data_IF_446127086587
#
_entry.id   IF_446127086587
#
_cell.length_a   1.000
_cell.length_b   1.000
_cell.length_c   1.000
_cell.angle_alpha   90.00
_cell.angle_beta   90.00
_cell.angle_gamma   90.00
#
_symmetry.space_group_name_H-M   'P 1'
#
loop_
_entity.id
_entity.type
_entity.pdbx_description
1 polymer ?
#
# COMPACT_ATOMS: atom_id res chain seq x y z
N UNK A 1 10.23 -13.68 -1.01
CA UNK A 1 8.86 -14.07 -1.79
C UNK A 1 8.27 -12.64 -0.88
N UNK A 2 8.46 -11.69 -1.79
CA UNK A 2 7.10 -10.72 -1.12
C UNK A 2 5.51 -11.06 -1.03
N UNK A 3 5.07 -10.32 0.26
CA UNK A 3 4.02 -10.43 0.36
C UNK A 3 3.23 -9.16 -0.57
N UNK A 4 1.77 -9.42 -1.31
CA UNK A 4 1.25 -8.83 -2.18
C UNK A 4 0.26 -8.31 -1.53
N UNK A 5 0.15 -7.39 -1.33
CA UNK A 5 -0.78 -6.65 -0.59
C UNK A 5 -1.77 -5.31 -1.72
N UNK A 6 -3.18 -5.30 -1.40
CA UNK A 6 -3.57 -4.50 -2.47
C UNK A 6 -4.32 -3.08 -0.70
N UNK A 7 -4.82 -1.98 -1.46
CA UNK A 7 -5.18 -0.79 -0.35
C UNK A 7 -6.32 -0.72 -1.43
N UNK A 8 -7.49 -0.66 0.02
CA UNK A 8 -8.71 -0.03 -0.68
C UNK A 8 -9.73 0.69 -0.05
N UNK A 9 -9.16 1.80 -0.49
CA UNK A 9 -9.21 3.46 0.49
C UNK A 9 -7.99 3.97 0.34
N UNK A 10 -7.56 4.82 -0.69
CA UNK A 10 -6.51 5.83 -0.85
C UNK A 10 -6.84 7.12 -0.55
N UNK A 11 -7.79 7.55 0.82
CA UNK A 11 -7.21 8.60 1.30
C UNK A 11 -6.32 9.02 2.03
N UNK A 12 -6.20 9.65 3.24
CA UNK A 12 -5.31 10.25 4.17
C UNK A 12 -4.53 8.58 5.38
N UNK A 13 -5.02 7.50 5.20
CA UNK A 13 -4.69 6.45 6.16
C UNK A 13 -3.69 5.63 4.37
N UNK A 14 -4.36 5.15 3.93
CA UNK A 14 -3.93 4.54 2.43
C UNK A 14 -3.05 4.78 1.86
N UNK A 15 -2.46 6.10 1.37
CA UNK A 15 -1.12 6.52 1.30
C UNK A 15 -0.11 6.93 2.35
N UNK A 16 -0.36 7.31 3.86
CA UNK A 16 0.56 7.03 4.57
C UNK A 16 0.72 5.12 5.22
N UNK A 17 0.12 3.92 4.51
CA UNK A 17 0.27 2.91 4.38
C UNK A 17 1.22 2.55 3.22
N UNK A 18 0.82 3.13 2.33
CA UNK A 18 1.88 3.05 1.07
C UNK A 18 3.42 3.48 1.07
N UNK A 19 3.15 4.50 1.56
CA UNK A 19 4.78 5.30 1.81
C UNK A 19 5.51 4.48 2.99
N UNK A 20 4.76 3.76 3.86
CA UNK A 20 5.92 3.12 5.49
C UNK A 20 5.99 1.73 4.55
N UNK A 21 4.65 1.16 3.61
CA UNK A 21 5.51 0.02 2.86
C UNK A 21 6.95 0.21 2.24
N UNK A 22 6.53 1.17 1.33
CA UNK A 22 7.73 1.79 0.57
C UNK A 22 8.73 2.11 1.11
N UNK A 23 8.99 2.45 2.41
CA UNK A 23 10.22 3.19 2.97
C UNK A 23 10.99 2.07 4.10
N UNK A 24 10.04 1.30 4.76
CA UNK A 24 10.20 0.43 5.89
C UNK A 24 10.27 -0.92 5.65
N UNK A 25 9.60 -1.22 4.39
CA UNK A 25 9.00 -3.04 4.37
C UNK A 25 9.44 -3.72 2.74
N UNK A 26 10.46 -3.83 3.03
CA UNK A 26 11.16 -4.73 1.65
C UNK A 26 10.81 -5.92 1.23
N UNK A 27 10.02 -6.24 2.22
CA UNK A 27 9.43 -7.88 1.53
C UNK A 27 7.67 -7.40 1.46
N UNK A 28 7.41 -6.24 1.19
CA UNK A 28 5.89 -6.00 1.03
C UNK A 28 5.79 -5.54 -0.39
N UNK A 29 4.91 -5.76 -1.15
CA UNK A 29 4.81 -5.62 -2.69
C UNK A 29 3.19 -4.91 -2.70
N UNK A 30 2.76 -3.71 -3.19
CA UNK A 30 1.53 -3.03 -3.31
C UNK A 30 1.43 -3.72 -4.75
N UNK A 31 0.29 -4.21 -5.03
CA UNK A 31 -0.02 -4.92 -6.10
C UNK A 31 -1.02 -3.92 -7.14
N UNK A 32 -2.02 -3.55 -5.95
CA UNK A 32 -3.26 -3.00 -6.40
C UNK A 32 -3.44 -1.80 -5.78
N UNK A 33 -4.47 -0.63 -6.04
CA UNK A 33 -5.01 0.03 -5.21
C UNK A 33 -6.19 0.57 -6.06
N UNK A 34 -7.20 0.42 -4.89
CA UNK A 34 -8.44 0.49 -5.28
C UNK A 34 -9.15 2.06 -4.55
N UNK A 35 -9.53 3.09 -5.53
CA UNK A 35 -10.23 4.05 -4.34
C UNK A 35 -11.71 4.96 -5.09
N UNK A 36 -12.11 6.09 -4.50
CA UNK A 36 -13.37 6.42 -5.80
C UNK A 36 -12.81 7.87 -6.32
N UNK A 37 -11.68 8.48 -5.62
CA UNK A 37 -11.24 9.71 -6.34
C UNK A 37 -10.66 9.43 -7.23
#
# INVERSE_FOLDING_TARGET
MAIKIGINGFGRIGRMVFRACVQNFSDIEVVGINDLL
#
